data_IF_914791762330
#
_entry.id   IF_914791762330
#
_cell.length_a   1.000
_cell.length_b   1.000
_cell.length_c   1.000
_cell.angle_alpha   90.00
_cell.angle_beta   90.00
_cell.angle_gamma   90.00
#
_symmetry.space_group_name_H-M   'P 1'
#
loop_
_entity.id
_entity.type
_entity.pdbx_description
1 polymer ?
#
# COMPACT_ATOMS: atom_id res chain seq x y z
N UNK A 1 -18.58 6.18 -29.39
CA UNK A 1 -19.29 5.77 -28.14
C UNK A 1 -19.97 5.16 -28.46
N UNK A 2 -19.91 3.55 -29.06
CA UNK A 2 -20.99 2.73 -29.49
C UNK A 2 -22.42 2.35 -28.67
N UNK A 3 -23.51 2.89 -28.71
CA UNK A 3 -24.76 2.69 -27.85
C UNK A 3 -25.01 0.99 -27.86
N UNK A 4 -24.88 0.66 -26.87
CA UNK A 4 -25.36 -0.67 -26.00
C UNK A 4 -26.67 -1.19 -27.10
N UNK A 5 -26.40 -2.54 -27.76
CA UNK A 5 -27.55 -2.89 -28.44
C UNK A 5 -28.50 -3.85 -27.47
N UNK A 6 -29.91 -2.91 -27.86
CA UNK A 6 -31.06 -4.21 -26.80
C UNK A 6 -30.81 -5.89 -27.00
N UNK A 7 -30.88 -6.87 -25.78
CA UNK A 7 -30.83 -8.25 -25.80
C UNK A 7 -29.75 -8.78 -25.58
N UNK A 8 -28.31 -8.04 -25.81
CA UNK A 8 -27.04 -8.54 -25.36
C UNK A 8 -26.63 -8.18 -24.10
N UNK A 9 -26.13 -9.20 -23.26
CA UNK A 9 -25.56 -8.76 -21.49
C UNK A 9 -24.51 -7.43 -21.62
N UNK A 10 -24.65 -7.45 -20.39
CA UNK A 10 -24.16 -5.83 -20.29
C UNK A 10 -22.04 -6.05 -20.80
N UNK A 11 -21.98 -5.58 -21.11
CA UNK A 11 -20.60 -5.57 -21.70
C UNK A 11 -19.73 -4.06 -21.35
N UNK A 12 -18.76 -3.87 -20.25
CA UNK A 12 -18.23 -2.64 -19.76
C UNK A 12 -16.54 -2.07 -20.96
N UNK A 13 -17.35 -1.48 -21.49
CA UNK A 13 -15.82 -0.49 -22.81
C UNK A 13 -14.65 -0.54 -22.34
N UNK A 14 -14.82 -0.08 -20.71
CA UNK A 14 -13.51 0.35 -20.43
C UNK A 14 -13.11 -1.01 -19.06
N UNK A 15 -13.07 -1.99 -19.31
CA UNK A 15 -13.34 -3.56 -18.35
C UNK A 15 -11.96 -3.88 -18.77
N UNK A 16 -11.26 -3.68 -19.57
CA UNK A 16 -9.41 -3.44 -20.53
C UNK A 16 -8.71 -2.72 -19.15
N UNK A 17 -9.37 -1.40 -19.32
CA UNK A 17 -8.77 -0.32 -18.22
C UNK A 17 -8.48 -0.82 -16.97
N UNK A 18 -9.75 -1.01 -16.29
CA UNK A 18 -10.26 -1.98 -15.01
C UNK A 18 -9.13 -2.88 -14.51
N UNK A 19 -8.85 -3.89 -15.66
CA UNK A 19 -8.25 -4.84 -15.62
C UNK A 19 -6.26 -4.52 -15.50
N UNK A 20 -6.37 -3.13 -16.32
CA UNK A 20 -4.59 -2.62 -16.20
C UNK A 20 -4.63 -2.04 -14.74
N UNK A 21 -5.19 -1.05 -13.82
CA UNK A 21 -5.49 -0.66 -13.29
C UNK A 21 -5.39 -1.11 -11.59
N UNK A 22 -6.11 -2.53 -11.81
CA UNK A 22 -6.08 -3.71 -10.70
C UNK A 22 -4.67 -4.46 -10.77
N UNK A 23 -4.31 -4.56 -12.00
CA UNK A 23 -2.63 -4.97 -12.09
C UNK A 23 -2.14 -3.81 -11.50
N UNK A 24 -1.74 -3.23 -11.72
CA UNK A 24 -0.95 -1.81 -11.63
C UNK A 24 -1.07 -1.39 -9.54
N UNK A 25 -2.01 -1.61 -9.33
CA UNK A 25 -2.37 -1.56 -7.87
C UNK A 25 -1.38 -2.68 -7.12
N UNK A 26 -2.11 -3.61 -7.60
CA UNK A 26 -1.27 -5.30 -6.97
C UNK A 26 0.24 -5.29 -7.40
N UNK A 27 0.97 -4.48 -8.39
CA UNK A 27 2.28 -4.33 -8.87
C UNK A 27 2.39 -3.39 -7.32
N UNK A 28 2.07 -2.19 -7.47
CA UNK A 28 1.99 -1.21 -6.25
C UNK A 28 2.23 -1.57 -4.41
N UNK A 29 1.20 -2.40 -4.42
CA UNK A 29 1.46 -3.41 -3.06
C UNK A 29 2.34 -3.84 -2.88
N UNK A 30 2.75 -4.70 -4.12
CA UNK A 30 4.27 -5.80 -3.59
C UNK A 30 5.37 -5.13 -3.62
N UNK A 31 5.49 -3.61 -4.19
CA UNK A 31 6.64 -2.58 -4.11
C UNK A 31 6.43 -2.55 -2.57
N UNK A 32 5.52 -1.94 -2.11
CA UNK A 32 5.06 -1.06 -1.06
C UNK A 32 5.27 -2.36 0.23
N UNK A 33 5.03 -3.88 0.22
CA UNK A 33 5.35 -4.77 1.00
C UNK A 33 6.86 -4.96 1.23
N UNK A 34 7.83 -5.01 0.09
CA UNK A 34 8.93 -4.88 -0.09
C UNK A 34 9.84 -3.93 0.56
N UNK A 35 9.57 -2.72 0.70
CA UNK A 35 10.26 -1.61 1.27
C UNK A 35 9.70 -1.55 2.81
N UNK A 36 8.25 -2.11 3.16
CA UNK A 36 8.10 -2.06 4.16
C UNK A 36 8.77 -3.23 5.13
N UNK A 37 9.41 -4.04 4.62
CA UNK A 37 10.54 -5.21 5.17
C UNK A 37 11.93 -4.31 5.02
N UNK A 38 12.37 -3.79 3.83
CA UNK A 38 13.40 -3.14 4.44
C UNK A 38 13.86 -2.09 5.24
N UNK A 39 12.32 -1.09 5.58
CA UNK A 39 12.14 -0.52 6.93
C UNK A 39 12.54 -0.98 7.74
N UNK A 40 11.72 -2.07 8.01
CA UNK A 40 11.61 -3.10 9.25
C UNK A 40 13.23 -3.53 9.55
N UNK A 41 13.87 -4.13 8.76
CA UNK A 41 15.27 -4.57 8.80
C UNK A 41 15.95 -3.88 9.02
N UNK A 42 16.11 -2.36 8.62
CA UNK A 42 16.63 -1.37 9.15
C UNK A 42 16.46 -1.05 10.63
N UNK A 43 15.27 -0.68 10.76
CA UNK A 43 14.67 0.01 12.02
C UNK A 43 14.95 -1.51 13.17
N UNK A 44 15.35 -3.28 12.85
CA UNK A 44 15.44 -3.81 13.89
C UNK A 44 17.03 -3.71 13.40
N UNK A 45 18.01 -3.27 12.82
CA UNK A 45 19.33 -3.31 13.32
C UNK A 45 19.92 -1.97 14.19
N UNK A 46 18.74 -0.81 13.87
CA UNK A 46 18.61 0.48 14.90
C UNK A 46 18.82 -0.12 16.57
N UNK A 47 17.90 -1.06 16.22
CA UNK A 47 17.78 -1.32 17.91
C UNK A 47 18.49 -2.31 18.50
N UNK A 48 19.09 -3.23 17.52
CA UNK A 48 20.36 -4.02 18.52
C UNK A 48 21.25 -2.92 18.10
N UNK A 49 22.29 -2.08 17.69
CA UNK A 49 23.13 -1.05 17.71
C UNK A 49 22.88 -0.56 18.95
N UNK A 50 21.63 0.35 19.30
CA UNK A 50 21.21 0.86 20.78
C UNK A 50 21.27 -0.06 21.70
N UNK A 51 20.85 -1.45 21.56
CA UNK A 51 21.11 -2.36 22.54
C UNK A 51 22.91 -2.46 22.62
N UNK A 52 23.53 -3.37 21.86
CA UNK A 52 24.81 -3.99 22.05
C UNK A 52 25.36 -2.36 22.86
N UNK A 53 25.14 -1.02 22.18
CA UNK A 53 25.55 -0.25 23.24
C UNK A 53 25.12 0.42 24.93
N UNK A 54 23.73 -0.21 24.93
CA UNK A 54 23.73 0.22 26.09
C UNK A 54 24.08 -1.11 27.14
N UNK A 55 24.23 -2.47 26.61
CA UNK A 55 25.37 -3.25 27.70
C UNK A 55 26.29 -3.02 27.77
N UNK A 56 27.52 -2.15 26.92
CA UNK A 56 28.29 -1.81 26.78
C UNK A 56 28.49 -0.67 27.83
N UNK A 57 27.93 0.12 27.97
CA UNK A 57 27.65 1.29 28.46
C UNK A 57 27.17 0.88 30.43
N UNK A 58 26.98 0.06 30.34
CA UNK A 58 26.35 -0.81 31.63
C UNK A 58 27.31 -1.32 32.43
N UNK A 59 27.99 -2.50 31.15
CA UNK A 59 29.50 -2.99 31.20
C UNK A 59 30.50 -1.95 31.99
N UNK A 60 30.51 -0.59 31.37
CA UNK A 60 31.58 0.31 31.67
C UNK A 60 31.06 0.68 32.90
N UNK A 61 30.07 1.04 33.43
CA UNK A 61 29.49 1.65 34.08
C UNK A 61 29.90 0.48 35.61
N UNK A 62 29.41 -0.48 35.56
CA UNK A 62 29.55 -1.72 36.41
C UNK A 62 31.23 -1.70 36.88
N UNK A 63 32.54 -1.16 36.07
CA UNK A 63 33.52 -2.20 35.71
C UNK A 63 33.72 -0.22 37.18
N UNK A 64 33.67 0.81 37.03
CA UNK A 64 33.71 1.93 38.11
C UNK A 64 32.82 1.89 39.33
N UNK A 65 32.39 1.14 38.87
CA UNK A 65 31.36 0.63 40.59
C UNK A 65 32.22 -0.27 41.20
N UNK A 66 32.96 -0.93 40.58
CA UNK A 66 34.04 -2.04 41.23
C UNK A 66 35.13 -2.18 42.07
N UNK A 67 35.51 -0.66 42.03
CA UNK A 67 36.70 -0.17 43.05
C UNK A 67 38.01 0.73 42.03
N UNK A 68 38.93 0.76 42.66
CA UNK A 68 39.83 1.28 41.46
C UNK A 68 40.29 0.83 40.24
N UNK A 69 40.48 1.61 39.81
CA UNK A 69 40.79 0.97 37.83
C UNK A 69 41.62 0.70 37.72
N UNK A 70 42.04 -0.32 37.76
CA UNK A 70 43.12 -1.47 37.77
C UNK A 70 44.13 -1.23 36.26
N UNK A 71 43.28 -0.79 35.38
CA UNK A 71 43.76 -0.97 33.80
C UNK A 71 43.10 0.21 33.33
N UNK A 72 43.61 1.01 33.06
CA UNK A 72 43.45 2.58 32.03
C UNK A 72 43.37 1.85 30.62
N UNK A 73 43.89 1.21 30.34
CA UNK A 73 43.85 0.93 28.86
C UNK A 73 42.63 0.04 28.51
N UNK A 74 42.43 -0.77 29.08
CA UNK A 74 40.68 -1.43 28.85
C UNK A 74 39.87 -0.47 28.85
N UNK A 75 39.83 0.99 29.74
CA UNK A 75 38.76 2.01 29.84
C UNK A 75 39.18 2.60 28.47
N UNK A 76 40.04 3.21 27.93
CA UNK A 76 40.06 3.51 27.18
C UNK A 76 39.72 3.10 25.52
N UNK A 77 39.76 1.53 25.43
CA UNK A 77 39.18 1.00 24.13
C UNK A 77 37.94 0.64 24.33
N UNK A 78 37.55 0.46 25.55
CA UNK A 78 35.90 0.47 25.26
C UNK A 78 35.03 1.96 25.18
N UNK A 79 35.88 3.08 25.90
CA UNK A 79 35.13 4.18 25.27
C UNK A 79 35.46 4.43 23.88
N UNK A 80 36.54 4.13 23.51
CA UNK A 80 36.75 4.40 21.75
C UNK A 80 36.07 3.17 21.09
N UNK A 81 35.27 2.28 21.45
CA UNK A 81 34.62 1.18 20.91
C UNK A 81 33.09 1.93 20.92
N UNK A 82 32.34 2.44 22.28
CA UNK A 82 31.39 3.20 22.32
C UNK A 82 31.56 4.11 21.26
N UNK A 83 32.57 5.26 20.91
CA UNK A 83 32.19 6.35 19.83
C UNK A 83 32.09 5.51 18.69
N UNK A 84 32.59 4.50 18.62
CA UNK A 84 32.10 3.65 16.79
C UNK A 84 31.10 3.21 17.17
N UNK A 85 30.60 2.86 18.08
CA UNK A 85 28.77 2.21 18.46
C UNK A 85 27.78 3.74 18.25
N UNK A 86 28.42 4.58 18.38
CA UNK A 86 27.45 5.81 18.21
C UNK A 86 27.80 6.26 16.96
N UNK A 87 28.76 6.42 16.13
CA UNK A 87 28.84 6.94 14.96
C UNK A 87 28.13 5.53 13.99
N UNK A 88 28.11 4.31 14.24
CA UNK A 88 27.30 3.27 13.34
C UNK A 88 25.50 3.50 13.80
N UNK A 89 25.46 3.91 14.76
CA UNK A 89 24.37 4.41 15.09
C UNK A 89 23.64 5.75 14.49
N UNK A 90 24.76 6.97 14.57
CA UNK A 90 23.95 7.84 13.65
C UNK A 90 23.72 7.31 12.36
N UNK A 91 24.97 6.68 11.63
CA UNK A 91 24.56 6.38 10.12
C UNK A 91 23.40 5.71 9.73
N UNK A 92 23.06 4.49 10.75
CA UNK A 92 22.09 4.00 10.47
C UNK A 92 20.44 4.60 10.78
N UNK A 93 20.84 5.17 11.82
CA UNK A 93 19.43 6.29 11.52
C UNK A 93 19.19 6.94 10.09
N UNK A 94 20.27 7.67 9.64
CA UNK A 94 19.95 8.18 8.57
C UNK A 94 19.52 6.78 7.19
N UNK A 95 19.55 5.59 7.52
CA UNK A 95 19.14 4.60 6.84
C UNK A 95 17.76 4.67 7.00
N UNK A 96 17.38 4.69 8.40
CA UNK A 96 15.72 4.46 8.62
C UNK A 96 15.09 5.74 7.90
N UNK A 97 15.76 6.88 8.39
CA UNK A 97 14.72 7.67 7.86
C UNK A 97 14.83 7.73 6.58
N UNK A 98 15.58 7.36 5.78
CA UNK A 98 15.75 7.00 3.58
C UNK A 98 14.91 5.69 3.78
N UNK A 99 14.97 4.59 4.00
CA UNK A 99 13.73 3.60 4.00
C UNK A 99 12.12 4.28 4.02
N UNK A 100 12.20 5.32 5.49
CA UNK A 100 10.57 5.73 6.02
C UNK A 100 10.28 6.54 5.07
N UNK A 101 11.55 7.50 4.45
CA UNK A 101 10.92 8.47 3.26
C UNK A 101 10.34 7.61 1.90
N UNK A 102 10.69 6.53 1.60
CA UNK A 102 10.80 5.83 0.52
C UNK A 102 9.52 4.89 1.13
N UNK A 103 8.91 4.46 1.59
CA UNK A 103 7.76 3.77 2.07
C UNK A 103 6.91 4.83 2.37
N UNK A 104 6.96 6.05 2.72
CA UNK A 104 5.65 7.07 2.70
C UNK A 104 5.67 7.33 1.52
N UNK A 105 6.47 7.54 0.33
CA UNK A 105 6.48 7.98 -0.80
C UNK A 105 5.71 6.85 -1.92
N UNK A 106 6.08 5.51 -1.38
CA UNK A 106 5.80 4.45 -2.30
C UNK A 106 3.96 4.11 -2.05
N UNK A 107 3.52 4.67 -0.28
CA UNK A 107 2.29 4.04 0.29
C UNK A 107 1.33 5.32 -0.76
N UNK A 108 1.95 6.35 -0.98
CA UNK A 108 0.92 7.61 -1.37
C UNK A 108 0.35 7.24 -2.97
N UNK A 109 2.01 6.37 -3.79
CA UNK A 109 1.41 5.95 -5.10
C UNK A 109 0.93 4.88 -4.80
N UNK A 110 0.39 4.00 -3.92
CA UNK A 110 -0.42 2.66 -3.75
C UNK A 110 -1.40 3.56 -3.74
N UNK A 111 -1.94 4.42 -2.66
CA UNK A 111 -3.24 5.31 -2.61
C UNK A 111 -3.93 5.89 -3.52
N UNK A 112 -2.78 6.45 -4.42
CA UNK A 112 -3.56 7.00 -5.81
C UNK A 112 -3.77 5.63 -6.96
N UNK A 113 -3.11 4.84 -6.71
CA UNK A 113 -3.62 3.33 -7.95
C UNK A 113 -5.00 2.94 -7.07
N UNK A 114 -5.10 2.86 -5.98
CA UNK A 114 -6.46 2.54 -5.35
C UNK A 114 -7.30 3.31 -5.59
N UNK A 115 -7.27 4.46 -5.82
CA UNK A 115 -8.23 5.45 -5.87
C UNK A 115 -8.46 5.52 -7.06
N UNK A 116 -7.45 5.38 -7.94
CA UNK A 116 -8.04 5.44 -9.55
C UNK A 116 -8.25 4.01 -10.06
N UNK A 117 -8.48 2.99 -9.77
CA UNK A 117 -9.67 1.94 -9.34
C UNK A 117 -10.77 2.12 -9.22
N UNK A 118 -10.84 2.17 -7.69
CA UNK A 118 -12.08 2.70 -7.23
C UNK A 118 -12.98 3.23 -8.03
N UNK A 119 -12.22 4.53 -8.68
CA UNK A 119 -13.29 5.23 -9.61
C UNK A 119 -13.34 4.35 -10.68
N UNK A 120 -13.01 3.94 -11.55
CA UNK A 120 -13.33 2.67 -12.70
C UNK A 120 -14.71 1.88 -12.37
N UNK A 121 -13.98 1.46 -11.07
CA UNK A 121 -15.33 0.56 -10.41
C UNK A 121 -16.62 1.11 -10.03
N UNK A 122 -16.68 2.44 -9.57
CA UNK A 122 -18.16 3.23 -9.32
C UNK A 122 -19.02 3.76 -10.72
N UNK A 123 -17.75 3.93 -11.82
CA UNK A 123 -18.20 4.49 -13.06
C UNK A 123 -19.02 2.85 -13.50
N UNK A 124 -17.90 2.03 -13.90
CA UNK A 124 -18.60 0.37 -14.00
C UNK A 124 -20.13 0.35 -13.69
N UNK A 125 -20.23 0.46 -12.41
CA UNK A 125 -21.56 0.05 -11.45
C UNK A 125 -22.68 1.18 -11.83
N UNK A 126 -21.74 2.30 -12.25
CA UNK A 126 -23.05 3.31 -12.77
C UNK A 126 -23.66 2.83 -14.25
N UNK A 127 -22.71 2.83 -15.12
CA UNK A 127 -22.90 2.16 -16.18
C UNK A 127 -23.62 0.58 -16.55
N UNK A 128 -23.77 0.01 -15.56
CA UNK A 128 -24.72 -1.52 -15.50
C UNK A 128 -25.96 -0.82 -14.99
N UNK A 129 -26.08 0.43 -14.24
CA UNK A 129 -27.27 0.43 -13.26
C UNK A 129 -27.77 1.62 -14.68
N UNK A 130 -27.33 2.18 -15.80
CA UNK A 130 -27.95 3.02 -16.56
C UNK A 130 -28.20 1.61 -17.78
N UNK A 131 -27.35 0.64 -18.06
CA UNK A 131 -28.14 -0.56 -18.86
C UNK A 131 -29.24 -1.28 -18.03
N UNK A 132 -29.12 -1.43 -17.14
CA UNK A 132 -30.71 -1.88 -16.55
C UNK A 132 -31.48 -1.18 -16.79
N UNK A 133 -31.50 -0.08 -16.20
CA UNK A 133 -32.46 1.02 -16.88
C UNK A 133 -32.89 0.84 -18.04
N UNK A 134 -32.03 1.11 -19.09
CA UNK A 134 -32.46 0.89 -20.50
C UNK A 134 -32.89 -0.32 -20.54
N UNK A 135 -33.38 -1.12 -20.44
CA UNK A 135 -33.86 -2.49 -20.47
C UNK A 135 -34.98 -2.93 -19.85
N UNK A 136 -35.47 -2.20 -18.73
CA UNK A 136 -36.62 -2.34 -18.08
C UNK A 136 -37.42 -0.91 -19.09
N UNK A 137 -36.90 0.10 -19.87
CA UNK A 137 -37.50 0.75 -20.42
C UNK A 137 -37.89 -0.23 -21.94
N UNK A 138 -37.28 -0.99 -22.31
CA UNK A 138 -37.37 -1.58 -23.28
C UNK A 138 -38.22 -2.68 -23.25
N UNK A 139 -38.16 -3.09 -21.91
CA UNK A 139 -39.41 -4.19 -21.63
C UNK A 139 -40.79 -3.83 -21.57
N UNK A 140 -40.43 -2.30 -20.80
CA UNK A 140 -42.00 -1.72 -20.75
C UNK A 140 -42.48 -1.32 -21.86
N UNK A 141 -42.13 -0.88 -22.82
CA UNK A 141 -42.79 -0.69 -24.32
C UNK A 141 -42.80 -1.76 -25.03
N UNK A 142 -42.05 -2.98 -25.15
CA UNK A 142 -42.34 -4.47 -25.64
C UNK A 142 -44.24 -4.96 -25.09
N UNK A 143 -43.89 -4.64 -23.64
CA UNK A 143 -44.99 -5.34 -22.81
C UNK A 143 -46.57 -4.25 -23.05
N UNK A 144 -46.18 -2.99 -23.62
CA UNK A 144 -47.37 -2.52 -24.35
C UNK A 144 -47.77 -2.57 -25.73
N UNK A 145 -46.38 -2.88 -26.46
CA UNK A 145 -46.86 -3.18 -28.08
C UNK A 145 -47.44 -4.68 -28.06
N UNK A 146 -47.01 -5.29 -26.99
CA UNK A 146 -48.45 -6.77 -27.08
C UNK A 146 -49.46 -6.29 -26.49
N UNK A 147 -49.86 -5.82 -25.48
CA UNK A 147 -50.82 -4.80 -24.91
C UNK A 147 -51.93 -4.32 -26.03
N UNK A 148 -51.19 -3.47 -27.11
CA UNK A 148 -52.32 -2.69 -27.67
C UNK A 148 -52.27 -3.38 -29.08
N UNK A 149 -51.95 -4.54 -29.18
CA UNK A 149 -51.65 -5.67 -30.55
C UNK A 149 -52.81 -6.44 -30.06
N UNK A 150 -52.85 -7.08 -28.83
CA UNK A 150 -54.21 -7.70 -28.36
C UNK A 150 -55.19 -7.30 -29.05
N UNK A 151 -55.32 -6.18 -27.97
CA UNK A 151 -56.40 -4.91 -27.92
C UNK A 151 -57.01 -5.16 -29.44
N UNK A 152 -55.87 -4.70 -30.66
CA UNK A 152 -56.61 -4.84 -31.93
C UNK A 152 -57.02 -6.15 -31.70
N UNK A 153 -56.87 -6.81 -31.81
CA UNK A 153 -56.94 -8.18 -32.34
C UNK A 153 -58.70 -8.71 -32.02
N UNK A 154 -59.00 -7.87 -30.78
CA UNK A 154 -60.30 -8.83 -29.82
C UNK A 154 -61.79 -7.37 -30.47
N UNK A 155 -60.97 -6.51 -31.54
CA UNK A 155 -62.30 -5.50 -32.17
C UNK A 155 -62.84 -6.39 -33.57
#
# INVERSE_FOLDING_TARGET
MAKQKPGKRFKYDLQSVLKVRAIKEKKEQEIFAEKQRDFLTEKQKEEAIEENKRNKEDDLRGVFKKGPITDFSKVLSRKAHLEVLKDNLDKQVEKVIESSKLLEEQRARLISSMKDKKIMEKHKEKKLKEYDKMMLDLETKFLDEIATSRFKHKQ
#
